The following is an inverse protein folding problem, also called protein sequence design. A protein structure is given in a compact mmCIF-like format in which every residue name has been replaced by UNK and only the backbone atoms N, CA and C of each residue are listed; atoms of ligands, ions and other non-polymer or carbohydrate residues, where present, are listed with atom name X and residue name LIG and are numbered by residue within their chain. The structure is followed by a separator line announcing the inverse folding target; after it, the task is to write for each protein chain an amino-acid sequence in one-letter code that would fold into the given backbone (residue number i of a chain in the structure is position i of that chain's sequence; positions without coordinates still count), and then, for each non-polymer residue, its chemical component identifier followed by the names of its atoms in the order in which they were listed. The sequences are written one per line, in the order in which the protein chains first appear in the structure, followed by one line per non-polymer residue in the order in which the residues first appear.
data_IF_228016613603
#
_entry.id   IF_228016613603
#
_cell.length_a   1.000
_cell.length_b   1.000
_cell.length_c   1.000
_cell.angle_alpha   90.00
_cell.angle_beta   90.00
_cell.angle_gamma   90.00
#
_symmetry.space_group_name_H-M   'P 1'
#
loop_
_entity.id
_entity.type
_entity.pdbx_description
1 polymer ?
#
# COMPACT_ATOMS: atom_id res chain seq x y z
N UNK A 1 -10.80 9.83 15.19
CA UNK A 1 -9.34 9.07 15.62
C UNK A 1 -8.12 10.04 14.75
N UNK A 2 -8.48 10.65 13.41
CA UNK A 2 -7.37 11.73 12.50
C UNK A 2 -6.64 12.58 13.76
N UNK A 3 -7.79 13.18 14.46
CA UNK A 3 -6.84 14.39 15.30
C UNK A 3 -5.68 13.69 16.33
N UNK A 4 -6.00 12.20 17.09
CA UNK A 4 -5.50 12.22 17.74
C UNK A 4 -4.16 11.27 17.40
N UNK A 5 -3.91 10.80 16.11
CA UNK A 5 -3.12 10.05 15.34
C UNK A 5 -2.18 11.50 15.05
N UNK A 6 -2.54 12.55 13.98
CA UNK A 6 -1.75 13.57 13.28
C UNK A 6 -1.02 14.13 15.34
N UNK A 7 -1.52 14.37 16.03
CA UNK A 7 -0.65 15.22 17.35
C UNK A 7 -0.11 13.97 17.87
N UNK A 8 0.45 12.31 17.31
CA UNK A 8 1.03 11.40 17.84
C UNK A 8 2.18 11.51 16.97
N UNK A 9 2.19 12.53 15.78
CA UNK A 9 2.86 11.97 14.63
C UNK A 9 2.95 11.27 13.53
N UNK A 10 1.79 10.58 13.75
CA UNK A 10 1.43 8.80 12.28
C UNK A 10 1.18 9.86 11.44
N UNK A 11 1.68 9.07 10.27
CA UNK A 11 1.57 9.84 8.73
C UNK A 11 0.88 9.50 7.76
N UNK A 12 -0.33 8.54 8.54
CA UNK A 12 -1.35 8.05 8.00
C UNK A 12 -1.77 6.79 8.76
N UNK A 13 -3.15 6.31 8.00
CA UNK A 13 -3.47 5.04 9.22
C UNK A 13 -3.81 4.02 7.63
N UNK A 14 -3.74 2.47 7.79
CA UNK A 14 -4.24 1.56 6.82
C UNK A 14 -5.26 0.82 7.38
N UNK A 15 -6.16 -0.16 6.84
CA UNK A 15 -6.72 -0.56 7.55
C UNK A 15 -7.72 -1.49 6.80
N UNK A 16 -7.68 -2.75 7.62
CA UNK A 16 -8.09 -4.09 6.39
C UNK A 16 -9.68 -3.80 7.03
N UNK A 17 -10.47 -3.44 6.89
CA UNK A 17 -11.32 -3.49 7.55
C UNK A 17 -12.51 -1.57 6.46
N UNK A 18 -13.17 -0.99 7.05
CA UNK A 18 -13.67 -0.07 6.82
C UNK A 18 -13.66 1.00 7.74
N UNK A 19 -13.64 2.41 7.55
CA UNK A 19 -13.42 3.65 8.13
C UNK A 19 -14.76 4.64 7.67
N UNK A 20 -15.24 5.42 8.90
CA UNK A 20 -16.28 6.49 9.13
C UNK A 20 -15.28 7.87 9.07
N UNK A 21 -16.52 9.11 8.70
CA UNK A 21 -15.71 10.28 9.03
C UNK A 21 -14.38 10.88 8.22
N UNK A 22 -14.92 10.65 6.68
CA UNK A 22 -14.08 10.52 5.33
C UNK A 22 -14.21 12.25 5.54
N UNK A 23 -14.68 12.97 5.76
CA UNK A 23 -15.16 14.57 5.35
C UNK A 23 -13.57 14.76 6.31
N UNK A 24 -13.83 14.93 7.44
CA UNK A 24 -12.94 14.81 8.67
C UNK A 24 -11.17 14.57 8.10
N UNK A 25 -10.84 13.62 7.88
CA UNK A 25 -9.95 12.80 7.35
C UNK A 25 -9.43 13.94 6.21
N UNK A 26 -10.18 13.61 5.35
CA UNK A 26 -9.86 14.82 4.52
C UNK A 26 -9.52 16.02 4.59
N UNK A 27 -10.39 17.22 5.14
CA UNK A 27 -9.81 17.86 5.90
C UNK A 27 -8.66 18.51 7.05
N UNK A 28 -8.28 17.12 7.34
CA UNK A 28 -7.24 17.17 7.70
C UNK A 28 -5.85 17.04 7.06
N UNK A 29 -5.56 16.32 6.00
CA UNK A 29 -5.03 15.86 5.20
C UNK A 29 -4.25 15.04 5.40
N UNK A 30 -4.73 13.98 6.22
CA UNK A 30 -4.47 12.95 6.61
C UNK A 30 -4.81 11.49 6.05
N UNK A 31 -3.83 10.95 5.73
CA UNK A 31 -4.37 9.57 4.45
C UNK A 31 -4.63 8.55 5.05
N UNK A 32 -5.95 8.06 5.14
CA UNK A 32 -6.71 6.41 5.09
C UNK A 32 -7.14 5.70 4.32
N UNK A 33 -6.15 4.60 3.96
CA UNK A 33 -6.75 3.67 3.26
C UNK A 33 -7.26 2.58 4.11
N UNK A 34 -8.66 2.33 3.69
CA UNK A 34 -9.24 1.75 3.55
C UNK A 34 -10.19 0.51 3.04
N UNK A 35 -10.71 -0.86 3.07
CA UNK A 35 -11.19 -1.32 2.07
C UNK A 35 -12.83 -1.07 1.50
N UNK A 36 -13.50 0.44 2.26
CA UNK A 36 -14.73 1.09 1.98
C UNK A 36 -15.24 1.93 3.15
N UNK A 37 -16.13 2.43 3.10
CA UNK A 37 -16.49 3.30 4.02
C UNK A 37 -17.82 2.74 5.06
N UNK A 38 -18.13 2.90 6.01
CA UNK A 38 -19.43 2.49 6.95
C UNK A 38 -19.39 3.82 7.91
N UNK A 39 -20.90 3.78 8.16
CA UNK A 39 -22.10 4.99 9.42
C UNK A 39 -21.62 4.67 10.67
N UNK A 40 -21.75 3.19 10.95
CA UNK A 40 -21.52 2.09 12.02
C UNK A 40 -20.43 2.05 12.96
N UNK A 41 -20.31 2.63 13.92
CA UNK A 41 -18.87 2.63 14.72
C UNK A 41 -18.84 1.13 15.24
N UNK A 42 -17.47 0.87 15.67
CA UNK A 42 -16.64 -0.59 15.79
C UNK A 42 -17.70 -0.89 17.21
N UNK A 43 -17.87 0.09 18.13
CA UNK A 43 -17.90 -0.78 19.39
C UNK A 43 -19.00 -2.21 19.74
N UNK A 44 -20.04 -1.55 18.69
CA UNK A 44 -21.18 -3.40 18.70
C UNK A 44 -20.38 -4.53 18.26
N UNK A 45 -19.50 -4.22 17.54
CA UNK A 45 -18.80 -5.76 16.26
C UNK A 45 -17.65 -6.07 17.28
N UNK A 46 -16.83 -5.08 17.56
CA UNK A 46 -15.51 -5.63 17.18
C UNK A 46 -14.80 -4.34 18.52
N UNK A 47 -13.71 -4.81 19.18
CA UNK A 47 -12.54 -3.91 19.80
C UNK A 47 -11.03 -4.50 19.29
N UNK A 48 -10.16 -3.21 19.71
CA UNK A 48 -8.64 -3.56 19.76
C UNK A 48 -8.83 -5.05 20.88
N UNK A 49 -7.70 -5.64 20.33
CA UNK A 49 -7.52 -7.53 21.38
C UNK A 49 -6.28 -6.80 21.53
N UNK A 50 -4.88 -6.73 20.59
CA UNK A 50 -3.57 -6.29 20.87
C UNK A 50 -3.15 -5.39 20.19
N UNK A 51 -2.16 -4.64 20.83
CA UNK A 51 -1.32 -4.02 20.04
C UNK A 51 -0.12 -4.26 19.82
N UNK A 52 0.85 -3.74 18.64
CA UNK A 52 2.09 -3.95 18.05
C UNK A 52 2.34 -5.65 18.53
N UNK A 53 1.44 -6.32 17.62
CA UNK A 53 1.58 -7.46 17.56
C UNK A 53 1.52 -8.32 15.61
N UNK A 54 2.13 -8.71 14.91
CA UNK A 54 2.05 -9.30 13.71
C UNK A 54 0.79 -9.14 13.12
N UNK A 55 0.31 -9.20 12.37
CA UNK A 55 -1.14 -9.21 11.63
C UNK A 55 -1.22 -9.66 10.23
N UNK A 56 -1.94 -10.40 9.79
CA UNK A 56 -2.08 -10.99 8.64
C UNK A 56 -3.30 -10.39 8.32
N UNK A 57 -3.19 -9.92 6.68
CA UNK A 57 -4.14 -8.99 5.82
C UNK A 57 -4.24 -10.63 4.62
N UNK A 58 -5.53 -10.99 4.69
CA UNK A 58 -5.84 -11.75 3.98
C UNK A 58 -6.33 -11.30 2.46
N UNK A 59 -6.58 -11.70 1.61
CA UNK A 59 -6.80 -11.04 0.05
C UNK A 59 -8.14 -10.91 0.42
N UNK A 60 -9.07 -9.91 -0.43
CA UNK A 60 -10.64 -10.11 -0.93
C UNK A 60 -10.91 -10.48 -1.99
N UNK A 61 -12.10 -10.73 -2.21
CA UNK A 61 -12.73 -11.18 -4.01
C UNK A 61 -11.78 -12.45 -4.54
N UNK A 62 -10.80 -12.91 -3.38
CA UNK A 62 -10.74 -14.63 -3.99
C UNK A 62 -11.60 -15.72 -3.57
N UNK A 63 -12.50 -16.12 -4.63
CA UNK A 63 -12.87 -17.20 -4.00
C UNK A 63 -11.73 -18.35 -4.16
N UNK A 64 -12.17 -18.98 -2.58
CA UNK A 64 -11.82 -20.43 -2.52
C UNK A 64 -11.49 -21.40 -3.66
N UNK A 65 -10.52 -21.96 -3.33
CA UNK A 65 -10.37 -23.09 -4.95
C UNK A 65 -9.83 -22.03 -5.93
N UNK A 66 -9.85 -20.57 -6.55
CA UNK A 66 -9.59 -19.69 -7.63
C UNK A 66 -7.74 -19.92 -7.50
N UNK A 67 -7.44 -20.78 -8.40
CA UNK A 67 -5.67 -20.40 -8.82
C UNK A 67 -5.52 -18.72 -9.12
N UNK A 68 -4.79 -18.15 -9.00
CA UNK A 68 -4.38 -16.79 -8.46
C UNK A 68 -4.76 -15.82 -7.94
N UNK A 69 -5.11 -16.38 -6.76
CA UNK A 69 -4.91 -15.52 -5.53
C UNK A 69 -3.53 -14.94 -4.97
N UNK A 70 -3.33 -13.38 -4.77
CA UNK A 70 -2.76 -13.03 -3.85
C UNK A 70 -2.46 -13.65 -2.81
N UNK A 71 -1.02 -13.97 -2.07
CA UNK A 71 -1.47 -14.74 -0.66
C UNK A 71 -1.44 -13.52 0.27
N UNK A 72 -1.84 -13.85 1.34
CA UNK A 72 -2.01 -13.60 2.52
C UNK A 72 -0.90 -12.08 2.53
N UNK A 73 -0.99 -11.26 3.25
CA UNK A 73 0.22 -10.52 3.98
C UNK A 73 0.53 -10.59 5.35
N UNK A 74 2.13 -11.06 5.85
CA UNK A 74 1.88 -10.27 7.66
C UNK A 74 2.49 -9.47 7.62
N UNK A 75 2.38 -8.61 8.53
CA UNK A 75 2.65 -7.00 8.48
C UNK A 75 3.40 -7.15 10.20
N UNK A 76 4.98 -7.17 10.40
CA UNK A 76 5.24 -6.85 11.43
C UNK A 76 5.46 -5.93 12.29
N UNK A 77 5.44 -5.59 13.57
CA UNK A 77 6.03 -4.20 14.29
C UNK A 77 7.79 -3.66 13.87
N UNK A 78 7.47 -2.66 13.02
CA UNK A 78 8.72 -2.24 12.52
C UNK A 78 8.47 -2.11 10.82
N UNK A 79 8.06 -3.30 10.87
CA UNK A 79 8.02 -3.35 9.14
C UNK A 79 7.68 -1.92 7.92
N UNK A 80 7.74 -1.34 6.69
CA UNK A 80 7.82 -0.05 6.26
C UNK A 80 6.51 -0.30 5.70
N UNK A 81 5.43 0.45 5.96
CA UNK A 81 4.32 0.42 5.01
C UNK A 81 3.76 1.77 4.37
N UNK A 82 4.18 1.28 2.72
CA UNK A 82 4.30 2.54 1.66
C UNK A 82 2.92 2.71 1.13
N UNK A 83 2.42 3.57 0.97
CA UNK A 83 0.80 4.42 0.72
C UNK A 83 0.90 5.29 -0.45
N UNK A 84 0.02 5.05 -1.81
CA UNK A 84 -0.39 6.35 -2.38
C UNK A 84 -1.73 5.62 -3.10
N UNK A 85 -1.64 6.56 -4.45
CA UNK A 85 -3.42 6.23 -5.22
C UNK A 85 -3.61 4.93 -5.76
N UNK A 86 -2.27 4.11 -6.23
CA UNK A 86 -2.89 2.81 -6.65
C UNK A 86 -2.76 2.03 -5.10
N UNK A 87 -2.16 2.17 -4.53
CA UNK A 87 -2.64 1.36 -3.21
C UNK A 87 -1.72 1.41 -1.59
N UNK A 88 -1.17 0.06 -1.22
CA UNK A 88 -0.55 -0.22 -0.17
C UNK A 88 0.47 -1.50 -0.23
N UNK A 89 2.05 -1.12 -0.30
CA UNK A 89 2.95 -2.20 0.33
C UNK A 89 3.20 -2.22 1.43
N UNK A 90 3.35 -3.51 1.93
CA UNK A 90 4.66 -3.71 3.53
C UNK A 90 5.74 -4.34 2.85
N UNK A 91 6.89 -3.75 3.32
CA UNK A 91 8.23 -4.13 3.11
C UNK A 91 8.48 -4.30 4.80
N UNK A 92 9.00 -5.74 4.45
CA UNK A 92 9.65 -6.31 5.70
C UNK A 92 11.21 -5.51 6.27
N UNK A 93 11.01 -5.44 7.17
CA UNK A 93 12.70 -4.40 7.40
C UNK A 93 13.59 -5.02 7.46
N UNK A 94 13.97 -6.83 7.10
CA UNK A 94 15.56 -6.95 6.71
C UNK A 94 15.48 -7.30 5.14
N UNK A 95 14.44 -6.69 4.56
CA UNK A 95 14.46 -6.77 3.26
C UNK A 95 14.62 -5.16 2.70
N UNK A 96 14.46 -4.08 3.41
CA UNK A 96 14.15 -2.63 2.97
C UNK A 96 15.39 -2.18 2.34
N UNK A 97 17.04 -2.11 2.54
CA UNK A 97 18.02 -1.88 1.72
C UNK A 97 18.07 -2.61 -0.16
N UNK A 98 17.36 -3.95 -0.03
CA UNK A 98 17.76 -4.42 -1.40
C UNK A 98 16.32 -4.04 -2.05
N UNK A 99 14.74 -3.50 -1.82
CA UNK A 99 13.99 -2.95 -1.89
C UNK A 99 13.86 -1.61 -2.24
N UNK A 100 14.52 -0.96 -1.75
CA UNK A 100 15.23 0.75 -2.36
C UNK A 100 15.90 0.43 -3.27
N UNK A 101 17.10 -0.27 -3.38
CA UNK A 101 18.50 -0.56 -4.76
C UNK A 101 17.07 -1.19 -5.67
N UNK A 102 16.60 -2.11 -5.40
CA UNK A 102 15.75 -2.39 -6.57
C UNK A 102 14.67 -1.64 -7.51
N UNK A 103 14.31 -0.66 -6.35
CA UNK A 103 12.99 0.39 -7.23
C UNK A 103 13.73 1.17 -7.63
N UNK A 104 14.74 1.92 -6.85
CA UNK A 104 15.67 2.85 -7.82
C UNK A 104 15.97 2.12 -9.20
N UNK A 105 16.79 1.01 -9.26
CA UNK A 105 17.14 0.42 -10.54
C UNK A 105 15.59 0.65 -11.05
N UNK A 106 14.99 0.15 -11.06
CA UNK A 106 13.52 0.34 -11.99
C UNK A 106 13.12 1.40 -11.86
N UNK A 107 13.18 2.84 -11.87
CA UNK A 107 12.60 3.53 -11.62
C UNK A 107 13.18 4.16 -12.99
N UNK A 108 14.89 4.30 -13.02
CA UNK A 108 15.93 4.81 -13.64
C UNK A 108 15.79 3.95 -15.17
N UNK A 109 15.29 2.44 -15.24
CA UNK A 109 14.94 2.09 -16.25
C UNK A 109 13.54 2.51 -17.17
N UNK A 110 12.94 2.72 -16.12
CA UNK A 110 11.47 3.02 -16.65
C UNK A 110 11.65 4.77 -17.40
N UNK A 111 12.24 5.20 -16.69
CA UNK A 111 12.61 6.72 -17.37
C UNK A 111 13.12 6.83 -18.45
N UNK A 112 13.90 6.27 -18.77
CA UNK A 112 14.74 6.01 -20.19
C UNK A 112 14.05 5.37 -21.10
N UNK A 113 13.18 4.54 -20.47
CA UNK A 113 11.52 4.09 -21.54
C UNK A 113 10.72 5.21 -22.12
N UNK A 114 10.52 5.84 -21.20
CA UNK A 114 8.98 6.69 -21.04
C UNK A 114 10.64 7.39 -22.28
N UNK A 115 11.51 8.54 -22.01
CA UNK A 115 12.14 9.46 -23.11
C UNK A 115 12.05 8.72 -24.56
N UNK A 116 12.36 7.34 -24.46
CA UNK A 116 12.40 6.94 -25.48
C UNK A 116 10.73 6.69 -26.78
N UNK A 117 10.07 6.43 -25.91
CA UNK A 117 8.87 5.95 -26.07
C UNK A 117 7.75 7.85 -26.40
N UNK A 118 8.18 9.21 -25.52
CA UNK A 118 7.81 10.27 -26.20
C UNK A 118 8.75 10.63 -27.19
N UNK A 119 9.84 9.91 -27.48
CA UNK A 119 10.64 10.75 -28.62
C UNK A 119 9.89 10.04 -30.06
N UNK A 120 9.15 9.00 -29.86
CA UNK A 120 8.55 8.39 -30.92
C UNK A 120 8.67 7.03 -30.88
N UNK A 121 9.13 6.55 -30.36
CA UNK A 121 9.79 4.83 -30.65
C UNK A 121 8.66 3.78 -29.65
N UNK A 122 8.87 2.72 -30.38
CA UNK A 122 7.57 1.95 -30.15
C UNK A 122 7.65 1.62 -28.51
N UNK A 123 6.81 1.03 -27.66
CA UNK A 123 6.39 0.43 -26.28
C UNK A 123 7.74 -0.70 -26.46
N UNK A 124 7.36 -1.52 -27.52
CA UNK A 124 8.11 -2.89 -27.01
C UNK A 124 9.58 -2.58 -27.30
N UNK A 125 9.87 -1.80 -28.46
CA UNK A 125 11.17 -1.43 -28.88
C UNK A 125 11.89 -0.80 -27.54
N UNK A 126 11.08 0.03 -26.47
CA UNK A 126 11.36 1.29 -26.03
C UNK A 126 12.40 -0.11 -24.55
N UNK A 127 11.45 -0.97 -24.09
CA UNK A 127 11.15 -2.02 -23.48
C UNK A 127 12.47 -3.26 -23.46
N UNK A 128 12.48 -3.39 -25.11
CA UNK A 128 13.65 -4.19 -25.43
C UNK A 128 15.01 -3.89 -24.83
N UNK A 129 15.09 -2.69 -25.36
CA UNK A 129 16.22 -1.85 -25.24
C UNK A 129 16.99 -1.24 -23.41
N UNK A 130 15.58 -1.08 -23.05
CA UNK A 130 16.26 -1.13 -21.42
C UNK A 130 16.05 -1.56 -20.26
N UNK A 131 14.68 -2.63 -20.40
CA UNK A 131 14.56 -3.45 -19.69
C UNK A 131 14.49 -4.93 -19.85
N UNK A 132 15.68 -5.28 -20.69
CA UNK A 132 16.04 -6.34 -21.42
C UNK A 132 14.79 -7.76 -21.29
N UNK A 133 13.62 -7.20 -21.89
CA UNK A 133 12.62 -8.34 -21.84
C UNK A 133 12.16 -8.12 -23.64
#
# INVERSE_FOLDING_TARGET
MTAGALTRGALGVVISGRCRDVAEHRSANFPVFARGHSTLGQSPFTRPSAVNVPVVIEPQGVTPGVEGAFPAVEVKPGDWVMADEDGVVCVPVGLLSQVVELSQKGRDVDAKCLEDIRAGSGVQEAFRRHRGK
#
